data_IF_798029240738
#
_entry.id   IF_798029240738
#
_cell.length_a   1.000
_cell.length_b   1.000
_cell.length_c   1.000
_cell.angle_alpha   90.00
_cell.angle_beta   90.00
_cell.angle_gamma   90.00
#
_symmetry.space_group_name_H-M   'P 1'
#
loop_
_entity.id
_entity.type
_entity.pdbx_description
1 polymer ?
#
# COMPACT_ATOMS: atom_id res chain seq x y z
N UNK A 1 14.59 -3.78 17.33
CA UNK A 1 14.98 -4.47 15.56
C UNK A 1 14.58 -3.02 14.44
N UNK A 2 16.09 -2.40 14.19
CA UNK A 2 15.86 -1.08 12.66
C UNK A 2 15.44 -1.86 11.64
N UNK A 3 14.40 -1.68 11.31
CA UNK A 3 13.92 -2.24 9.91
C UNK A 3 14.83 -1.30 8.97
N UNK A 4 14.87 -1.85 7.83
CA UNK A 4 15.71 -0.94 6.65
C UNK A 4 14.86 -0.33 5.95
N UNK A 5 14.08 1.36 5.79
CA UNK A 5 13.41 1.58 5.41
C UNK A 5 13.38 1.48 3.65
N UNK A 6 11.77 1.19 3.21
CA UNK A 6 11.80 1.69 1.87
C UNK A 6 12.03 2.27 1.06
N UNK A 7 13.49 2.56 0.01
CA UNK A 7 13.34 3.74 -0.37
C UNK A 7 12.67 4.46 -1.30
N UNK A 8 11.98 4.40 -1.68
CA UNK A 8 10.88 4.18 -3.09
C UNK A 8 9.96 2.86 -3.19
N UNK A 9 8.89 3.00 -2.32
CA UNK A 9 7.77 1.94 -3.15
C UNK A 9 6.90 2.39 -4.37
N UNK A 10 7.40 1.50 -5.48
CA UNK A 10 6.27 1.62 -6.51
C UNK A 10 5.05 1.16 -6.44
N UNK A 11 4.17 1.99 -7.07
CA UNK A 11 2.95 1.41 -7.17
C UNK A 11 2.12 1.53 -8.57
N UNK A 12 1.49 0.26 -8.61
CA UNK A 12 0.65 0.18 -9.72
C UNK A 12 -0.92 0.79 -9.63
N UNK A 13 -1.02 1.73 -10.53
CA UNK A 13 -2.33 2.56 -10.84
C UNK A 13 -3.28 2.07 -11.98
N UNK A 14 -4.34 2.37 -11.72
CA UNK A 14 -5.51 2.18 -12.81
C UNK A 14 -6.77 2.04 -12.37
N UNK A 15 -7.56 1.45 -12.97
CA UNK A 15 -8.84 1.43 -12.77
C UNK A 15 -9.39 -0.25 -12.79
N UNK A 16 -10.59 -0.55 -11.92
CA UNK A 16 -10.11 -2.06 -12.16
C UNK A 16 -10.60 -2.34 -13.66
N UNK A 17 -10.21 -3.53 -13.57
CA UNK A 17 -10.31 -4.18 -15.21
C UNK A 17 -9.07 -3.97 -16.27
N UNK A 18 -8.41 -3.20 -16.08
CA UNK A 18 -7.39 -2.42 -16.95
C UNK A 18 -6.22 -3.25 -17.50
N UNK A 19 -5.98 -4.34 -16.69
CA UNK A 19 -4.90 -5.21 -16.64
C UNK A 19 -3.92 -4.76 -15.57
N UNK A 20 -3.67 -4.42 -14.45
CA UNK A 20 -2.86 -3.86 -13.63
C UNK A 20 -2.70 -5.26 -12.57
N UNK A 21 -3.47 -6.29 -12.58
CA UNK A 21 -3.17 -7.52 -11.90
C UNK A 21 -2.27 -8.51 -13.16
N UNK A 22 -2.17 -8.26 -14.09
CA UNK A 22 -1.37 -9.54 -15.27
C UNK A 22 0.04 -8.66 -15.15
N UNK A 23 -0.16 -7.06 -15.02
CA UNK A 23 1.19 -6.37 -14.90
C UNK A 23 1.91 -6.46 -13.73
N UNK A 24 0.86 -6.57 -12.73
CA UNK A 24 2.08 -6.84 -11.56
C UNK A 24 2.38 -8.37 -11.52
N UNK A 25 1.71 -9.33 -11.63
CA UNK A 25 1.98 -10.72 -11.94
C UNK A 25 3.22 -10.97 -12.80
N UNK A 26 3.55 -10.35 -13.37
CA UNK A 26 4.38 -10.33 -15.13
C UNK A 26 6.16 -9.59 -13.69
N UNK A 27 5.77 -8.44 -13.49
CA UNK A 27 7.05 -8.08 -12.52
C UNK A 27 7.06 -8.51 -10.97
N UNK A 28 6.14 -9.62 -10.87
CA UNK A 28 6.44 -10.08 -9.31
C UNK A 28 7.50 -11.63 -9.80
N UNK A 29 7.84 -11.71 -11.34
CA UNK A 29 8.62 -12.80 -11.47
C UNK A 29 9.93 -12.04 -11.68
N UNK A 30 10.28 -11.41 -11.61
CA UNK A 30 11.60 -10.40 -11.33
C UNK A 30 12.22 -10.76 -10.29
N UNK A 31 13.61 -11.49 -9.97
CA UNK A 31 14.16 -12.12 -9.22
C UNK A 31 14.63 -10.51 -7.57
N UNK A 32 14.25 -9.34 -8.40
CA UNK A 32 14.63 -7.96 -7.72
C UNK A 32 13.09 -7.66 -6.94
N UNK A 33 12.15 -8.40 -7.56
CA UNK A 33 10.77 -7.58 -7.04
C UNK A 33 9.92 -8.00 -5.58
N UNK A 34 9.48 -7.38 -4.87
CA UNK A 34 8.17 -7.79 -3.97
C UNK A 34 6.96 -7.36 -4.12
N UNK A 35 6.07 -8.16 -4.80
CA UNK A 35 5.04 -7.75 -4.94
C UNK A 35 3.99 -7.79 -3.83
N UNK A 36 2.70 -6.77 -3.94
CA UNK A 36 2.14 -6.72 -2.77
C UNK A 36 0.82 -6.58 -3.64
N UNK A 37 0.04 -7.80 -3.91
CA UNK A 37 -1.41 -8.02 -4.27
C UNK A 37 -2.16 -7.39 -3.31
N UNK A 38 -3.03 -6.22 -4.10
CA UNK A 38 -4.55 -6.11 -3.23
C UNK A 38 -4.31 -5.94 -1.82
N UNK A 39 -3.18 -5.44 -1.09
CA UNK A 39 -2.81 -5.30 0.37
C UNK A 39 -3.94 -4.29 1.22
N UNK A 40 -4.88 -4.88 1.26
CA UNK A 40 -5.92 -3.98 2.18
C UNK A 40 -5.67 -4.31 3.77
N UNK A 41 -5.44 -5.13 3.90
CA UNK A 41 -5.27 -5.73 5.45
C UNK A 41 -3.89 -4.42 5.77
N UNK A 42 -2.80 -4.44 5.47
CA UNK A 42 -1.70 -3.80 5.36
C UNK A 42 -1.97 -1.90 5.90
N UNK A 43 -2.61 -1.58 4.75
CA UNK A 43 -3.62 -0.09 5.01
C UNK A 43 -4.54 -0.42 5.80
N UNK A 44 -5.26 -1.31 5.94
CA UNK A 44 -5.99 -1.26 6.95
C UNK A 44 -5.78 -1.06 8.85
N UNK A 45 -4.34 -2.04 8.89
CA UNK A 45 -3.99 -2.50 9.89
C UNK A 45 -3.19 -0.33 10.29
N UNK A 46 -3.01 -0.16 9.62
CA UNK A 46 -1.76 1.46 9.84
C UNK A 46 -3.00 2.76 9.66
N UNK A 47 -3.77 2.65 8.86
CA UNK A 47 -4.77 3.07 8.66
C UNK A 47 -6.31 2.74 8.81
N UNK A 48 -6.89 2.58 9.94
CA UNK A 48 -8.19 1.67 10.24
C UNK A 48 -9.37 2.66 9.05
N UNK A 49 -9.02 3.75 8.94
CA UNK A 49 -9.92 4.80 7.97
C UNK A 49 -9.76 4.31 6.40
N UNK A 50 -8.93 3.32 5.97
CA UNK A 50 -8.93 3.05 4.59
C UNK A 50 -9.73 1.76 4.38
N UNK A 51 -10.58 1.05 5.49
CA UNK A 51 -11.44 0.38 5.61
C UNK A 51 -12.60 0.59 5.17
N UNK A 52 -13.50 0.06 3.95
CA UNK A 52 -14.69 1.04 3.23
C UNK A 52 -15.37 -0.44 2.82
N UNK A 53 -15.32 -1.59 3.38
CA UNK A 53 -15.98 -2.90 2.83
C UNK A 53 -16.32 -3.67 3.57
N UNK A 54 -15.70 -3.90 5.07
CA UNK A 54 -16.12 -4.61 6.26
C UNK A 54 -17.41 -3.97 6.79
N UNK A 55 -18.04 -4.80 7.65
CA UNK A 55 -19.07 -4.70 8.71
C UNK A 55 -18.52 -3.49 9.35
N UNK A 56 -17.35 -3.18 9.67
CA UNK A 56 -16.61 -2.91 10.66
C UNK A 56 -15.99 -1.20 10.13
N UNK A 57 -16.05 -0.85 8.72
CA UNK A 57 -16.21 0.29 7.85
C UNK A 57 -16.66 1.65 9.04
N UNK A 58 -18.15 1.35 9.33
CA UNK A 58 -18.31 2.55 10.05
C UNK A 58 -18.18 2.94 11.04
N UNK A 59 -17.21 1.87 12.35
CA UNK A 59 -17.08 2.55 13.33
C UNK A 59 -15.44 2.50 13.45
N UNK A 60 -14.77 2.45 11.96
CA UNK A 60 -13.49 2.68 11.75
C UNK A 60 -13.45 3.90 10.98
N UNK A 61 -14.60 4.95 10.55
CA UNK A 61 -14.70 5.96 10.18
C UNK A 61 -13.93 5.72 8.45
N UNK A 62 -14.48 4.95 7.96
CA UNK A 62 -14.24 4.54 6.32
C UNK A 62 -14.28 5.35 5.68
N UNK A 63 -13.15 5.44 4.72
CA UNK A 63 -12.71 6.70 3.88
C UNK A 63 -12.24 6.48 2.78
N UNK A 64 -12.80 6.50 1.48
CA UNK A 64 -12.45 6.53 0.22
C UNK A 64 -11.43 7.03 0.01
N UNK A 65 -11.31 8.39 -0.55
CA UNK A 65 -10.42 9.31 -0.82
C UNK A 65 -9.47 9.78 0.39
N UNK A 66 -8.21 10.04 0.26
CA UNK A 66 -7.19 10.27 1.11
C UNK A 66 -6.50 11.54 0.32
N UNK A 67 -6.11 12.65 1.14
CA UNK A 67 -5.58 13.93 0.59
C UNK A 67 -4.33 13.66 1.42
N UNK A 68 -3.03 15.11 1.34
CA UNK A 68 -2.49 15.23 2.11
C UNK A 68 -2.73 15.85 3.52
N UNK A 69 -4.26 16.42 3.41
CA UNK A 69 -4.52 16.15 5.27
C UNK A 69 -4.45 15.37 5.93
N UNK A 70 -5.09 14.11 5.34
CA UNK A 70 -5.41 12.84 5.75
C UNK A 70 -3.99 12.12 6.08
N UNK A 71 -2.53 12.54 5.81
CA UNK A 71 -1.34 12.27 6.60
C UNK A 71 -1.05 12.22 7.99
N UNK A 72 -1.17 10.94 8.79
CA UNK A 72 -1.08 11.29 10.00
C UNK A 72 0.86 10.04 10.31
N UNK A 73 1.58 11.45 10.55
CA UNK A 73 3.05 10.92 10.81
C UNK A 73 3.29 9.64 11.32
N UNK A 74 2.60 9.17 12.44
CA UNK A 74 2.54 8.36 13.53
C UNK A 74 2.46 6.55 12.46
N UNK A 75 0.96 6.94 11.71
CA UNK A 75 0.29 6.12 10.88
C UNK A 75 1.14 5.92 9.76
N UNK A 76 1.92 6.95 9.09
CA UNK A 76 2.45 6.45 7.56
C UNK A 76 3.90 5.40 7.97
N UNK A 77 4.53 6.29 9.32
CA UNK A 77 5.72 5.42 9.53
C UNK A 77 5.15 3.66 9.94
N UNK A 78 4.04 3.64 10.39
CA UNK A 78 3.53 1.90 10.31
C UNK A 78 3.43 1.32 9.39
N UNK A 79 3.19 1.96 8.26
CA UNK A 79 2.46 1.69 7.31
C UNK A 79 4.02 1.39 6.34
N UNK A 80 5.03 2.31 6.18
CA UNK A 80 6.11 2.28 5.67
C UNK A 80 6.95 0.78 6.47
N UNK A 81 6.85 0.98 7.91
CA UNK A 81 7.71 -0.20 8.70
C UNK A 81 7.02 -1.27 8.22
N UNK A 82 5.68 -1.62 8.02
CA UNK A 82 5.08 -3.03 7.25
C UNK A 82 5.65 -3.44 5.87
N UNK A 83 5.53 -2.30 5.46
CA UNK A 83 5.89 -2.52 3.68
C UNK A 83 7.71 -3.29 3.93
N UNK A 84 8.44 -2.46 4.75
CA UNK A 84 9.81 -2.86 5.23
C UNK A 84 9.92 -4.31 5.68
N UNK A 85 8.75 -4.72 6.33
CA UNK A 85 8.51 -5.69 6.33
C UNK A 85 8.75 -7.18 5.62
N UNK A 86 7.76 -6.65 4.68
CA UNK A 86 7.90 -7.24 3.88
C UNK A 86 8.85 -7.75 2.76
N UNK A 87 9.51 -6.00 2.67
CA UNK A 87 10.55 -6.35 1.30
C UNK A 87 11.42 -7.63 2.17
N UNK A 88 12.06 -7.23 3.38
CA UNK A 88 12.56 -8.08 3.96
C UNK A 88 12.81 -9.48 4.02
N UNK A 89 11.44 -9.53 5.01
CA UNK A 89 10.99 -11.17 4.07
C UNK A 89 10.91 -11.77 3.01
N UNK A 90 10.81 -11.42 1.79
CA UNK A 90 11.54 -11.40 0.55
C UNK A 90 13.20 -11.77 -0.05
N UNK A 91 13.59 -11.13 0.78
CA UNK A 91 15.43 -10.68 0.59
C UNK A 91 15.29 -9.88 -0.68
N UNK A 92 14.40 -9.04 -1.29
CA UNK A 92 14.66 -8.34 -2.51
C UNK A 92 14.28 -6.96 -2.36
N UNK A 93 15.25 -6.32 -3.36
CA UNK A 93 15.37 -4.70 -2.78
C UNK A 93 14.52 -4.00 -3.71
N UNK A 94 12.88 -4.50 -4.15
CA UNK A 94 12.37 -3.48 -4.53
C UNK A 94 11.10 -3.72 -4.22
N UNK A 95 9.90 -3.00 -3.85
CA UNK A 95 8.57 -3.06 -3.44
C UNK A 95 8.04 -2.52 -4.29
N UNK A 96 6.77 -3.25 -5.47
CA UNK A 96 5.71 -3.03 -6.06
C UNK A 96 4.32 -3.09 -5.27
N UNK A 97 3.46 -2.03 -5.39
CA UNK A 97 2.56 -2.60 -4.59
C UNK A 97 1.10 -2.16 -5.50
N UNK A 98 0.14 -2.72 -5.88
CA UNK A 98 -0.95 -2.96 -6.39
C UNK A 98 -1.93 -3.02 -5.71
N UNK A 99 -2.72 -1.99 -5.92
CA UNK A 99 -4.29 -1.75 -5.15
C UNK A 99 -4.99 -0.59 -5.56
N UNK A 100 -6.32 -0.66 -6.46
CA UNK A 100 -6.69 -0.08 -7.50
C UNK A 100 -7.32 1.32 -6.44
N UNK A 101 -7.57 0.83 -5.22
CA UNK A 101 -8.41 1.93 -4.62
C UNK A 101 -7.11 3.30 -4.52
N UNK A 102 -6.10 2.87 -4.55
CA UNK A 102 -5.24 4.15 -4.23
C UNK A 102 -5.32 5.25 -5.32
N UNK A 103 -5.59 4.58 -6.29
CA UNK A 103 -6.54 6.12 -7.17
C UNK A 103 -6.84 7.08 -7.09
N UNK A 104 -7.75 7.03 -5.82
CA UNK A 104 -8.32 7.80 -4.66
C UNK A 104 -7.76 8.07 -3.85
N UNK A 105 -6.23 8.03 -3.55
CA UNK A 105 -5.16 8.16 -2.73
C UNK A 105 -3.62 9.09 -2.78
N UNK A 106 -3.80 9.23 -4.44
CA UNK A 106 -2.91 10.06 -4.95
C UNK A 106 -2.23 10.90 -4.58
N UNK A 107 -2.81 11.90 -3.77
CA UNK A 107 -1.86 12.89 -3.31
C UNK A 107 -1.90 12.58 -1.94
N UNK A 108 -2.74 11.86 -1.07
CA UNK A 108 -1.73 11.23 0.10
C UNK A 108 -0.17 10.31 0.07
N UNK A 109 -0.50 9.73 -1.01
CA UNK A 109 0.75 8.68 -1.04
C UNK A 109 2.02 9.56 -1.38
N UNK A 110 1.71 10.40 -2.35
CA UNK A 110 2.94 11.94 -2.43
C UNK A 110 3.29 11.87 -1.13
N UNK A 111 2.89 12.32 -0.39
CA UNK A 111 2.89 13.31 0.76
C UNK A 111 3.62 12.00 2.01
N UNK A 112 3.03 10.87 2.21
CA UNK A 112 3.42 9.88 2.87
C UNK A 112 5.06 9.58 3.26
#
# INVERSE_FOLDING_TARGET
MITTPVKSPVFILGCGRSGTTVLGNLLAQHPSVTYLHEARALWASAYPETDIWTEHAVARHGKLAFTESDVNPRKTRALQKLFALKLRRSRRPTLVEKLPINNFRLPFIRRM
#
